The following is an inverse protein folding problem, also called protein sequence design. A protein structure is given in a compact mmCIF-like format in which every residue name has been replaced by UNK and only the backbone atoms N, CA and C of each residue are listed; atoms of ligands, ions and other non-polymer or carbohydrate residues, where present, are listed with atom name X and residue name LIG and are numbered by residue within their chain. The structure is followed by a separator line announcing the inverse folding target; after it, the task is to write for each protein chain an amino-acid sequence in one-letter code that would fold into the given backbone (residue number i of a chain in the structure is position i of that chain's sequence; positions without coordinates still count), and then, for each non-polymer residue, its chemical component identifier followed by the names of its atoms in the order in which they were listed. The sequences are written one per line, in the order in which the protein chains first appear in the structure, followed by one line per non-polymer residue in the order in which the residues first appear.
data_IF_509789755730
#
_entry.id   IF_509789755730
#
_cell.length_a   1.000
_cell.length_b   1.000
_cell.length_c   1.000
_cell.angle_alpha   90.00
_cell.angle_beta   90.00
_cell.angle_gamma   90.00
#
_symmetry.space_group_name_H-M   'P 1'
#
loop_
_entity.id
_entity.type
_entity.pdbx_description
1 polymer ?
#
# COMPACT_ATOMS: atom_id res chain seq x y z
N UNK A 1 -22.26 -1.10 13.32
CA UNK A 1 -21.11 -0.98 13.60
C UNK A 1 -19.78 -0.87 11.95
N UNK A 2 -18.64 -0.35 12.63
CA UNK A 2 -17.99 0.23 11.04
C UNK A 2 -17.01 -0.16 10.88
N UNK A 3 -16.32 -0.85 10.21
CA UNK A 3 -14.73 -1.14 10.44
C UNK A 3 -14.15 -0.78 9.05
N UNK A 4 -13.50 0.23 8.51
CA UNK A 4 -13.19 0.65 6.95
C UNK A 4 -11.88 1.87 7.50
N UNK A 5 -11.36 1.28 6.36
CA UNK A 5 -9.72 1.89 6.59
C UNK A 5 -9.76 2.27 5.20
N UNK A 6 -9.20 3.51 4.75
CA UNK A 6 -9.39 3.90 3.72
C UNK A 6 -7.63 4.68 3.31
N UNK A 7 -6.83 4.37 2.73
CA UNK A 7 -5.15 4.88 2.47
C UNK A 7 -5.17 5.30 1.10
N UNK A 8 -4.37 6.16 0.86
CA UNK A 8 -3.41 6.48 -0.35
C UNK A 8 -2.15 6.72 -0.18
N UNK A 9 -1.26 5.55 -0.57
CA UNK A 9 -0.34 5.61 -0.67
C UNK A 9 1.16 4.78 -1.77
N UNK A 10 2.11 4.62 -1.24
CA UNK A 10 2.93 4.23 -2.08
C UNK A 10 3.80 2.77 -1.84
N UNK A 11 3.75 2.10 -2.38
CA UNK A 11 4.27 0.45 -1.84
C UNK A 11 5.81 0.81 -1.65
N UNK A 12 5.95 0.24 -1.20
CA UNK A 12 7.25 0.62 -0.52
C UNK A 12 8.53 -0.46 -0.73
N UNK A 13 8.12 -1.78 -1.36
CA UNK A 13 8.57 -2.84 -2.04
C UNK A 13 7.28 -3.40 -2.91
N UNK A 14 7.87 -4.45 -3.73
CA UNK A 14 7.13 -4.87 -4.77
C UNK A 14 6.34 -6.15 -3.88
N UNK A 15 4.91 -6.16 -4.65
CA UNK A 15 3.86 -7.46 -3.52
C UNK A 15 4.75 -8.99 -3.35
N UNK A 16 4.34 -9.37 -2.14
CA UNK A 16 4.56 -10.51 -2.35
C UNK A 16 3.55 -11.62 -2.29
N UNK A 17 3.64 -12.54 -3.31
CA UNK A 17 2.70 -13.29 -3.37
C UNK A 17 2.78 -14.70 -2.72
N UNK A 18 1.65 -15.27 -2.57
CA UNK A 18 1.70 -16.40 -1.41
C UNK A 18 0.82 -17.58 -2.11
N UNK A 19 0.61 -18.60 -1.38
CA UNK A 19 -0.34 -19.54 -2.04
C UNK A 19 -1.20 -19.67 -0.93
N UNK A 20 -2.34 -19.79 -0.70
CA UNK A 20 -3.06 -20.22 -0.01
C UNK A 20 -3.30 -21.90 0.33
N UNK A 21 -3.58 -22.42 1.63
CA UNK A 21 -4.18 -23.94 1.46
C UNK A 21 -5.27 -24.32 0.73
N UNK A 22 -6.14 -23.15 0.38
CA UNK A 22 -7.67 -23.89 -0.32
C UNK A 22 -6.73 -23.30 -1.80
N UNK A 23 -6.02 -22.74 -2.25
CA UNK A 23 -5.56 -23.24 -3.70
C UNK A 23 -5.81 -22.00 -4.43
N UNK A 24 -5.98 -20.95 -3.51
CA UNK A 24 -6.31 -19.09 -3.76
C UNK A 24 -4.53 -18.69 -3.46
N UNK A 25 -5.12 -17.55 -4.05
CA UNK A 25 -4.03 -16.58 -4.08
C UNK A 25 -3.77 -15.77 -2.92
N UNK A 26 -2.64 -14.96 -2.31
CA UNK A 26 -2.62 -13.81 -1.39
C UNK A 26 -1.81 -12.70 -1.09
N UNK A 27 -1.90 -11.83 -1.55
CA UNK A 27 -0.50 -11.21 -1.43
C UNK A 27 -0.54 -9.94 -0.44
N UNK A 28 1.07 -9.88 0.34
CA UNK A 28 1.05 -8.87 0.94
C UNK A 28 1.92 -7.84 0.44
N UNK A 29 1.56 -6.20 0.92
CA UNK A 29 1.69 -5.15 0.39
C UNK A 29 2.53 -4.25 1.37
N UNK A 30 3.59 -3.30 1.11
CA UNK A 30 3.49 -2.74 2.60
C UNK A 30 3.38 -1.11 1.78
N UNK A 31 2.69 -0.19 2.65
CA UNK A 31 2.43 1.09 2.21
C UNK A 31 2.80 2.14 2.71
N UNK A 32 3.31 2.87 2.51
CA UNK A 32 4.16 3.91 2.85
C UNK A 32 2.74 5.41 2.85
N UNK A 33 2.19 5.93 3.99
CA UNK A 33 1.80 7.25 3.72
C UNK A 33 2.70 8.33 4.82
N UNK A 34 2.54 9.39 3.97
CA UNK A 34 2.93 10.55 4.37
C UNK A 34 2.30 11.85 4.73
N UNK A 35 2.62 12.18 6.07
CA UNK A 35 1.92 13.58 6.39
C UNK A 35 2.48 14.48 7.10
N UNK A 36 2.54 15.70 6.54
CA UNK A 36 3.04 16.90 7.17
C UNK A 36 2.75 17.68 8.03
N UNK A 37 3.04 17.97 9.19
CA UNK A 37 2.50 19.42 9.95
C UNK A 37 3.45 20.05 10.71
N UNK A 38 2.89 20.91 11.20
CA UNK A 38 3.24 22.13 12.04
C UNK A 38 4.04 21.27 13.54
N UNK A 39 5.58 22.09 13.48
CA UNK A 39 5.69 21.25 14.99
C UNK A 39 5.96 22.49 15.64
N UNK A 40 5.71 22.36 17.17
CA UNK A 40 5.97 23.30 17.99
C UNK A 40 6.85 24.22 17.96
N UNK A 41 7.87 24.29 17.07
CA UNK A 41 8.44 25.11 17.09
C UNK A 41 8.61 25.92 15.60
N UNK A 42 7.51 25.31 14.75
CA UNK A 42 7.00 26.18 13.73
C UNK A 42 7.50 25.66 12.80
N UNK A 43 7.98 24.51 12.37
CA UNK A 43 9.26 24.27 11.46
C UNK A 43 7.83 23.05 11.33
N UNK A 44 8.11 22.32 9.70
CA UNK A 44 7.34 21.32 8.93
C UNK A 44 7.92 20.47 9.21
N UNK A 45 6.97 19.00 10.29
CA UNK A 45 7.42 18.05 9.94
C UNK A 45 6.35 16.63 9.42
N UNK A 46 7.39 16.10 9.23
CA UNK A 46 7.17 14.92 8.39
C UNK A 46 6.75 13.49 9.31
N UNK A 47 5.48 12.81 9.27
CA UNK A 47 5.44 11.94 9.91
C UNK A 47 4.99 10.81 9.04
N UNK A 48 5.66 10.01 8.80
CA UNK A 48 5.60 8.28 8.11
C UNK A 48 5.16 7.14 8.47
N UNK A 49 4.09 6.70 8.18
CA UNK A 49 3.54 5.74 8.92
C UNK A 49 3.26 4.39 7.37
N UNK A 50 3.98 2.95 7.72
CA UNK A 50 3.81 2.15 7.02
C UNK A 50 2.32 1.37 7.57
N UNK A 51 1.81 0.71 6.58
CA UNK A 51 0.67 -0.06 6.50
C UNK A 51 0.56 -1.88 5.65
N UNK A 52 0.60 -2.78 6.45
CA UNK A 52 0.69 -3.84 5.83
C UNK A 52 -0.92 -4.17 5.65
N UNK A 53 -0.94 -4.49 3.99
CA UNK A 53 -2.24 -4.64 3.51
C UNK A 53 -2.26 -6.15 2.94
N UNK A 54 -2.98 -6.78 2.87
CA UNK A 54 -2.87 -7.96 2.97
C UNK A 54 -4.59 -7.89 1.66
N UNK A 55 -4.71 -8.56 0.24
CA UNK A 55 -5.73 -8.80 -0.23
C UNK A 55 -5.08 -10.43 -1.28
N UNK A 56 -6.82 -10.63 -1.34
CA UNK A 56 -6.61 -12.31 -1.70
C UNK A 56 -7.34 -12.53 -2.83
N UNK A 57 -7.77 -13.34 -3.64
CA UNK A 57 -8.34 -14.12 -4.87
C UNK A 57 -7.89 -12.93 -6.09
N UNK A 58 -8.73 -12.46 -6.90
CA UNK A 58 -8.40 -12.08 -7.80
C UNK A 58 -8.18 -10.69 -7.23
N UNK A 59 -8.27 -10.15 -6.45
CA UNK A 59 -7.44 -8.87 -6.01
C UNK A 59 -6.67 -8.96 -5.88
N UNK A 60 -5.91 -10.37 -5.34
CA UNK A 60 -4.50 -10.71 -5.19
C UNK A 60 -3.60 -10.57 -6.46
N UNK A 61 -4.54 -11.07 -7.38
CA UNK A 61 -3.78 -10.93 -8.69
C UNK A 61 -3.49 -9.88 -9.36
N UNK A 62 -4.38 -9.36 -9.39
CA UNK A 62 -4.24 -7.59 -10.33
C UNK A 62 -3.32 -7.16 -9.61
N UNK A 63 -3.37 -6.91 -8.23
CA UNK A 63 -2.16 -6.17 -7.01
C UNK A 63 -0.66 -7.14 -7.10
N UNK A 64 -0.72 -8.12 -8.18
CA UNK A 64 0.66 -9.22 -8.21
C UNK A 64 0.68 -8.91 -9.67
N UNK A 65 -0.14 -8.36 -10.45
CA UNK A 65 0.39 -7.81 -11.97
C UNK A 65 0.42 -6.67 -11.84
N UNK A 66 0.50 -6.08 -11.51
CA UNK A 66 0.28 -4.30 -11.92
C UNK A 66 0.57 -3.43 -11.07
N UNK A 67 1.36 -4.37 -9.45
CA UNK A 67 1.26 -3.42 -8.58
C UNK A 67 3.09 -3.47 -8.72
N UNK A 68 3.93 -2.75 -8.48
CA UNK A 68 5.64 -2.72 -8.01
C UNK A 68 5.87 -1.58 -6.83
N UNK A 69 6.95 -1.25 -6.13
CA UNK A 69 7.56 -0.65 -5.57
C UNK A 69 7.50 0.38 -6.01
N UNK A 70 7.04 1.53 -5.30
CA UNK A 70 6.50 3.19 -5.48
C UNK A 70 5.86 3.50 -6.55
N UNK A 71 4.83 2.81 -7.18
CA UNK A 71 3.39 3.24 -7.02
C UNK A 71 2.24 3.47 -6.65
N UNK A 72 1.91 4.36 -6.69
CA UNK A 72 0.84 5.43 -5.68
C UNK A 72 -0.67 4.59 -6.05
N UNK A 73 -1.31 4.49 -5.10
CA UNK A 73 -2.54 3.51 -5.10
C UNK A 73 -3.05 3.96 -3.96
N UNK A 74 -4.88 3.77 -4.44
CA UNK A 74 -5.68 3.77 -3.21
C UNK A 74 -5.96 2.58 -2.38
N UNK A 75 -6.38 2.37 -1.49
CA UNK A 75 -6.85 0.84 -0.87
C UNK A 75 -7.83 1.11 -0.16
N UNK A 76 -9.03 0.35 -0.12
CA UNK A 76 -9.81 0.37 0.66
C UNK A 76 -9.94 -0.78 1.33
N UNK A 77 -10.31 -0.83 2.71
CA UNK A 77 -10.49 -2.10 3.07
C UNK A 77 -11.11 -2.34 4.85
N UNK A 78 -10.90 -3.42 5.34
CA UNK A 78 -11.13 -3.08 6.90
C UNK A 78 -9.74 -3.83 7.56
N UNK A 79 -9.87 -2.87 8.91
CA UNK A 79 -8.41 -3.47 9.69
C UNK A 79 -9.18 -5.24 10.22
N UNK A 80 -7.64 -5.93 10.09
CA UNK A 80 -8.09 -7.02 10.72
C UNK A 80 -7.20 -7.58 11.68
N UNK A 81 -7.16 -8.19 12.71
CA UNK A 81 -5.83 -8.53 13.73
C UNK A 81 -5.86 -9.76 13.77
N UNK A 82 -4.63 -10.34 13.70
CA UNK A 82 -4.68 -11.94 13.32
C UNK A 82 -3.46 -12.18 14.25
N UNK A 83 -4.09 -13.53 15.20
CA UNK A 83 -2.78 -13.51 16.45
C UNK A 83 -2.11 -15.12 15.55
N UNK A 84 -0.71 -15.15 16.21
CA UNK A 84 0.09 -16.38 15.63
C UNK A 84 1.38 -16.71 16.75
N UNK A 85 1.48 -17.62 16.63
CA UNK A 85 2.78 -18.02 17.52
C UNK A 85 3.82 -18.43 16.90
N UNK A 86 4.77 -17.34 17.09
CA UNK A 86 6.33 -17.11 16.68
C UNK A 86 7.34 -18.53 17.07
N UNK A 87 7.67 -18.54 16.29
CA UNK A 87 8.89 -19.72 16.48
C UNK A 87 9.48 -19.72 17.92
N UNK A 88 9.57 -18.70 18.63
CA UNK A 88 9.96 -18.72 19.65
C UNK A 88 9.20 -18.71 20.99
N UNK A 89 7.98 -19.07 20.47
CA UNK A 89 6.61 -19.79 21.17
C UNK A 89 5.79 -18.84 21.82
N UNK A 90 6.18 -17.34 21.44
CA UNK A 90 5.54 -16.03 22.09
C UNK A 90 4.47 -16.03 21.02
N UNK A 91 3.14 -15.60 21.92
CA UNK A 91 2.19 -15.33 21.06
C UNK A 91 1.82 -14.08 20.42
N UNK A 92 2.05 -13.58 19.26
CA UNK A 92 1.61 -12.09 18.39
C UNK A 92 0.90 -11.96 17.85
N UNK A 93 0.69 -10.93 17.79
CA UNK A 93 -0.51 -9.85 16.91
C UNK A 93 0.26 -9.15 15.62
N UNK A 94 -1.02 -9.41 14.52
CA UNK A 94 -0.61 -9.21 13.44
C UNK A 94 -1.88 -7.87 13.30
N UNK A 95 -1.74 -6.33 12.65
CA UNK A 95 -3.07 -5.66 12.84
C UNK A 95 -2.87 -5.49 11.02
N UNK A 96 -3.75 -5.65 10.40
CA UNK A 96 -3.36 -5.57 8.99
C UNK A 96 -4.49 -4.74 8.05
N UNK A 97 -4.73 -4.31 7.49
CA UNK A 97 -5.52 -4.19 6.20
C UNK A 97 -6.06 -5.05 4.97
N UNK A 98 -7.03 -5.39 5.46
CA UNK A 98 -7.42 -6.49 4.33
C UNK A 98 -8.49 -5.70 3.07
N UNK A 99 -7.99 -5.52 2.07
CA UNK A 99 -8.71 -4.89 1.24
C UNK A 99 -9.39 -5.13 0.61
N UNK A 100 -10.49 -4.30 -0.36
CA UNK A 100 -11.48 -5.36 -1.00
C UNK A 100 -11.83 -4.25 -1.81
N UNK A 101 -10.58 -2.94 -2.40
CA UNK A 101 -11.15 -2.23 -3.60
C UNK A 101 -9.58 -1.75 -3.75
N UNK A 102 -9.08 -1.57 -4.80
CA UNK A 102 -7.96 -0.63 -5.10
C UNK A 102 -8.06 -0.34 -6.67
N UNK A 103 -7.33 0.92 -6.33
CA UNK A 103 -7.24 2.11 -7.86
C UNK A 103 -5.88 2.40 -7.67
N UNK A 104 -5.18 1.84 -9.00
CA UNK A 104 -3.76 2.61 -9.27
C UNK A 104 -3.95 4.07 -9.76
N UNK A 105 -3.20 4.92 -9.15
CA UNK A 105 -3.26 6.37 -8.85
C UNK A 105 -2.28 7.03 -9.73
N UNK A 106 -1.00 6.20 -9.82
CA UNK A 106 0.39 6.73 -10.85
C UNK A 106 -0.10 6.03 -12.13
N UNK A 107 1.00 6.85 -12.99
CA UNK A 107 1.21 5.74 -14.35
C UNK A 107 1.90 4.60 -13.91
N UNK A 108 1.56 3.55 -14.68
CA UNK A 108 2.91 2.35 -14.84
C UNK A 108 4.15 3.38 -14.98
N UNK A 109 5.17 2.67 -14.09
CA UNK A 109 6.50 2.78 -14.14
C UNK A 109 6.84 1.76 -15.56
N UNK A 110 8.02 2.90 -16.22
CA UNK A 110 8.41 2.41 -17.63
C UNK A 110 9.33 0.76 -17.04
N UNK A 111 9.51 0.20 -17.87
CA UNK A 111 9.89 -1.34 -17.55
C UNK A 111 11.34 -1.29 -16.78
N UNK A 112 11.82 -0.66 -17.98
CA UNK A 112 13.32 -1.38 -17.81
C UNK A 112 14.28 0.03 -17.36
N UNK A 113 13.30 1.10 -17.69
CA UNK A 113 15.04 2.10 -17.31
C UNK A 113 14.36 3.02 -16.13
N UNK A 114 13.63 3.46 -16.10
CA UNK A 114 12.69 4.46 -15.28
C UNK A 114 13.08 5.44 -15.67
N UNK A 115 13.90 5.90 -16.85
CA UNK A 115 14.06 7.33 -17.25
C UNK A 115 12.48 8.07 -17.29
N UNK A 116 12.18 7.54 -18.10
CA UNK A 116 10.65 8.05 -18.48
C UNK A 116 9.87 8.52 -17.29
N UNK A 117 9.92 8.20 -16.52
CA UNK A 117 9.20 7.79 -15.53
C UNK A 117 9.25 8.79 -14.47
N UNK A 118 10.37 9.45 -14.15
CA UNK A 118 9.94 9.87 -13.69
C UNK A 118 9.24 11.52 -13.83
N UNK A 119 9.59 12.13 -15.11
CA UNK A 119 8.97 12.87 -16.06
C UNK A 119 7.47 12.36 -15.88
N UNK A 120 6.98 11.82 -16.14
CA UNK A 120 5.51 11.43 -16.10
C UNK A 120 5.38 11.56 -15.32
N UNK A 121 5.81 11.08 -14.01
CA UNK A 121 5.33 11.17 -12.77
C UNK A 121 5.33 12.27 -12.25
N UNK A 122 6.55 13.12 -12.54
CA UNK A 122 5.71 14.33 -12.07
C UNK A 122 4.86 15.11 -12.36
N UNK A 123 4.73 15.13 -13.40
CA UNK A 123 3.27 15.71 -13.68
C UNK A 123 2.38 15.09 -13.62
N UNK A 124 1.88 14.04 -13.77
CA UNK A 124 0.84 13.68 -14.21
C UNK A 124 0.54 13.37 -12.47
N UNK A 125 0.95 13.48 -11.92
CA UNK A 125 0.48 13.34 -11.12
C UNK A 125 -0.32 14.21 -10.34
N UNK A 126 0.26 14.90 -10.41
CA UNK A 126 -0.69 15.56 -9.87
C UNK A 126 -1.58 15.84 -10.45
N UNK A 127 -1.74 15.70 -10.68
CA UNK A 127 -2.39 16.22 -10.64
C UNK A 127 -3.60 15.73 -10.51
N UNK A 128 -3.60 14.62 -10.22
CA UNK A 128 -4.51 14.51 -9.93
C UNK A 128 -4.82 14.37 -8.82
N UNK A 129 -4.19 14.20 -8.75
CA UNK A 129 -4.38 14.12 -7.94
C UNK A 129 -3.75 14.64 -7.48
N UNK A 130 -3.66 14.59 -7.86
CA UNK A 130 -3.57 15.05 -7.56
C UNK A 130 -4.36 15.34 -6.28
N UNK A 131 -4.50 15.47 -6.65
CA UNK A 131 -4.45 16.11 -6.14
C UNK A 131 -4.72 15.06 -5.15
N UNK A 132 -5.24 15.30 -5.14
CA UNK A 132 -5.09 14.31 -4.41
C UNK A 132 -4.38 14.05 -3.82
N UNK A 133 -3.95 13.92 -3.65
CA UNK A 133 -2.71 13.97 -3.50
C UNK A 133 -2.30 15.04 -3.17
N UNK A 134 -2.82 14.89 -3.21
CA UNK A 134 -2.58 15.49 -3.17
C UNK A 134 -1.78 15.40 -2.87
#
# INVERSE_FOLDING_TARGET
MINRVTLVGRLTRDPEVHDTASGGQLVNMRLVTTEFRKGEDGARKEEVQYHSVVAFGRLAEVCSDYLRKGRLVYIEGKLRTREWDGKDGLHRYTTEVVADHMQMLSPKPPEDDGAGDEAADGKAADGIMAGAGA
#
